data_IF_491615220554
#
_entry.id   IF_491615220554
#
_cell.length_a   1.000
_cell.length_b   1.000
_cell.length_c   1.000
_cell.angle_alpha   90.00
_cell.angle_beta   90.00
_cell.angle_gamma   90.00
#
_symmetry.space_group_name_H-M   'P 1'
#
loop_
_entity.id
_entity.type
_entity.pdbx_description
1 polymer ?
#
# COMPACT_ATOMS: atom_id res chain seq x y z
N UNK A 1 -23.47 -39.88 21.18
CA UNK A 1 -22.48 -39.10 21.90
C UNK A 1 -21.49 -39.55 22.18
N UNK A 2 -21.08 -40.75 22.89
CA UNK A 2 -19.93 -40.80 23.48
C UNK A 2 -18.86 -41.07 22.75
N UNK A 3 -18.69 -41.66 21.50
CA UNK A 3 -17.69 -41.96 19.98
C UNK A 3 -17.22 -40.69 19.56
N UNK A 4 -18.55 -38.94 19.63
CA UNK A 4 -17.63 -38.11 19.16
C UNK A 4 -16.83 -37.64 20.38
N UNK A 5 -17.34 -37.29 21.48
CA UNK A 5 -16.79 -36.95 22.88
C UNK A 5 -15.10 -37.27 22.37
N UNK A 6 -14.76 -39.14 22.46
CA UNK A 6 -13.69 -39.39 22.46
C UNK A 6 -12.61 -38.81 21.46
N UNK A 7 -13.67 -38.68 20.21
CA UNK A 7 -12.76 -38.36 18.84
C UNK A 7 -12.29 -37.06 19.16
N UNK A 8 -13.26 -36.15 19.75
CA UNK A 8 -12.45 -34.77 19.96
C UNK A 8 -11.44 -34.82 21.17
N UNK A 9 -11.45 -35.68 22.24
CA UNK A 9 -10.31 -35.36 23.06
C UNK A 9 -8.83 -36.32 22.34
N UNK A 10 -9.35 -37.22 21.77
CA UNK A 10 -8.05 -37.65 20.64
C UNK A 10 -7.44 -36.66 19.72
N UNK A 11 -8.88 -35.97 19.22
CA UNK A 11 -8.07 -34.66 18.27
C UNK A 11 -7.45 -33.39 19.27
N UNK A 12 -7.84 -33.23 20.55
CA UNK A 12 -7.02 -32.49 21.14
C UNK A 12 -5.98 -32.91 21.56
N UNK A 13 -5.73 -34.02 22.09
CA UNK A 13 -4.87 -34.95 22.87
C UNK A 13 -3.56 -35.14 21.39
N UNK A 14 -4.13 -35.35 20.20
CA UNK A 14 -2.97 -35.52 19.06
C UNK A 14 -2.45 -33.49 18.87
N UNK A 15 -3.37 -32.60 18.97
CA UNK A 15 -3.10 -31.32 18.65
C UNK A 15 -1.60 -30.73 19.87
N UNK A 16 -1.78 -31.41 20.87
CA UNK A 16 -0.88 -31.72 21.98
C UNK A 16 0.45 -32.01 21.91
N UNK A 17 0.18 -33.35 21.22
CA UNK A 17 1.56 -34.01 20.79
C UNK A 17 2.21 -33.73 18.95
N UNK A 18 1.46 -32.69 18.55
CA UNK A 18 2.55 -31.74 17.66
C UNK A 18 3.29 -31.38 18.35
N UNK A 19 4.69 -31.26 18.12
CA UNK A 19 5.43 -31.25 18.47
C UNK A 19 5.32 -29.81 17.94
N UNK A 20 5.90 -28.76 19.42
CA UNK A 20 6.67 -27.46 18.99
C UNK A 20 7.65 -27.39 17.99
N UNK A 21 8.22 -28.15 17.88
CA UNK A 21 9.32 -28.09 16.28
C UNK A 21 8.48 -27.93 14.62
N UNK A 22 7.55 -28.94 14.59
CA UNK A 22 6.66 -28.71 13.57
C UNK A 22 5.96 -27.24 13.57
N UNK A 23 5.75 -26.65 14.40
CA UNK A 23 4.44 -25.55 14.30
C UNK A 23 5.76 -24.51 14.35
N UNK A 24 6.84 -24.84 14.80
CA UNK A 24 7.79 -23.28 14.55
C UNK A 24 8.39 -23.80 13.29
N UNK A 25 8.61 -24.64 12.74
CA UNK A 25 8.74 -25.22 11.22
C UNK A 25 7.69 -24.76 10.42
N UNK A 26 6.61 -24.96 10.31
CA UNK A 26 5.79 -24.07 9.63
C UNK A 26 6.27 -22.75 9.40
N UNK A 27 6.10 -21.71 10.99
CA UNK A 27 5.91 -20.43 10.98
C UNK A 27 7.63 -20.11 10.28
N UNK A 28 8.14 -20.95 10.54
CA UNK A 28 9.69 -20.43 9.23
C UNK A 28 9.93 -20.52 7.90
N UNK A 29 8.82 -21.59 7.61
CA UNK A 29 8.61 -21.18 6.08
C UNK A 29 7.92 -20.76 5.55
N UNK A 30 6.44 -20.12 6.45
CA UNK A 30 6.07 -18.85 5.92
C UNK A 30 6.35 -17.73 6.22
N UNK A 31 7.28 -17.55 7.30
CA UNK A 31 8.35 -16.11 7.30
C UNK A 31 9.41 -16.38 6.41
N UNK A 32 10.06 -16.93 5.67
CA UNK A 32 10.63 -16.77 4.40
C UNK A 32 10.16 -16.73 2.85
N UNK A 33 8.88 -17.13 3.04
CA UNK A 33 7.84 -16.87 1.25
C UNK A 33 8.08 -14.92 2.11
N UNK A 34 6.97 -14.89 3.17
CA UNK A 34 6.79 -14.06 3.32
C UNK A 34 8.18 -12.42 3.43
N UNK A 35 9.14 -12.87 3.69
CA UNK A 35 10.09 -12.03 3.84
C UNK A 35 10.62 -11.39 2.39
N UNK A 36 10.53 -12.72 1.08
CA UNK A 36 10.54 -12.65 -0.40
C UNK A 36 9.87 -11.90 -0.88
N UNK A 37 8.76 -12.02 -0.36
CA UNK A 37 7.21 -11.05 -0.77
C UNK A 37 7.68 -9.38 -0.14
N UNK A 38 8.13 -9.18 1.22
CA UNK A 38 8.16 -8.17 1.50
C UNK A 38 9.50 -7.07 0.89
N UNK A 39 10.45 -8.06 0.73
CA UNK A 39 11.90 -7.38 0.14
C UNK A 39 11.93 -7.09 -1.15
N UNK A 40 11.18 -7.94 -1.75
CA UNK A 40 11.08 -7.79 -3.44
C UNK A 40 9.90 -6.93 -3.55
N UNK A 41 8.81 -5.93 -2.51
CA UNK A 41 8.17 -5.10 -3.02
C UNK A 41 8.48 -4.01 -2.28
N UNK A 42 9.51 -3.98 -1.40
CA UNK A 42 10.16 -2.95 -1.03
C UNK A 42 11.33 -2.30 -2.52
N UNK A 43 11.73 -3.42 -2.66
CA UNK A 43 12.49 -3.17 -4.30
C UNK A 43 11.87 -2.65 -5.29
N UNK A 44 10.03 -2.51 -5.24
CA UNK A 44 9.57 -2.05 -6.32
C UNK A 44 9.12 -0.85 -5.68
N UNK A 45 8.40 -0.66 -4.70
CA UNK A 45 7.56 0.57 -3.97
C UNK A 45 8.56 1.54 -3.90
N UNK A 46 8.20 3.00 -4.84
CA UNK A 46 9.26 4.22 -4.70
C UNK A 46 9.40 4.39 -3.30
N UNK A 47 10.15 5.61 -3.73
CA UNK A 47 10.40 6.14 -1.65
C UNK A 47 9.41 7.58 -1.87
N UNK A 48 8.91 7.60 -1.06
CA UNK A 48 8.34 8.32 -0.62
C UNK A 48 9.09 10.05 -1.54
N UNK A 49 8.28 11.03 -2.28
CA UNK A 49 8.75 12.27 -2.38
C UNK A 49 9.28 13.22 -1.70
N UNK A 50 10.29 13.84 -1.70
CA UNK A 50 10.96 15.05 -1.07
C UNK A 50 9.80 16.00 -1.73
N UNK A 51 8.89 16.50 0.01
CA UNK A 51 8.01 17.24 -0.11
C UNK A 51 8.60 18.63 -0.22
N UNK A 52 9.55 19.47 0.08
CA UNK A 52 10.28 20.67 -0.66
C UNK A 52 10.74 20.57 -2.13
N UNK A 53 10.90 19.35 -2.68
CA UNK A 53 11.16 19.61 -4.26
C UNK A 53 9.68 19.27 -4.66
N UNK A 54 8.61 18.40 -4.64
CA UNK A 54 7.41 18.78 -4.75
C UNK A 54 6.96 20.04 -4.57
N UNK A 55 7.19 21.21 -3.68
CA UNK A 55 6.84 22.34 -3.60
C UNK A 55 7.59 23.43 -4.47
N UNK A 56 8.84 22.90 -4.90
CA UNK A 56 9.22 23.62 -5.55
C UNK A 56 9.17 23.43 -7.62
N UNK A 57 8.84 22.31 -7.33
CA UNK A 57 8.14 21.53 -8.74
C UNK A 57 7.06 22.23 -9.48
N UNK A 58 6.55 22.63 -8.04
CA UNK A 58 4.80 23.40 -8.39
C UNK A 58 5.17 24.80 -8.04
N UNK A 59 5.90 25.25 -7.87
CA UNK A 59 6.09 26.98 -7.55
C UNK A 59 6.81 27.21 -8.67
N UNK A 60 5.68 28.22 -9.57
CA UNK A 60 6.54 28.89 -10.53
C UNK A 60 5.10 29.03 -12.08
N UNK A 61 4.37 28.32 -12.11
CA UNK A 61 3.49 28.27 -12.82
C UNK A 61 1.93 27.91 -12.34
N UNK A 62 0.64 28.61 -12.30
CA UNK A 62 -0.74 28.08 -11.69
C UNK A 62 -0.55 28.03 -9.94
N UNK A 63 0.35 28.47 -9.33
CA UNK A 63 0.45 28.36 -7.60
C UNK A 63 -1.03 28.26 -7.22
N UNK A 64 -2.26 29.12 -7.73
CA UNK A 64 -3.88 29.36 -7.27
C UNK A 64 -4.42 28.65 -8.15
N UNK A 65 -4.04 27.99 -9.17
CA UNK A 65 -4.98 27.28 -10.24
C UNK A 65 -5.51 25.63 -9.27
N UNK A 66 -6.72 25.62 -9.91
CA UNK A 66 -7.23 24.36 -9.10
C UNK A 66 -6.82 23.30 -9.82
N UNK A 67 -6.29 22.78 -10.97
CA UNK A 67 -6.02 22.05 -11.40
C UNK A 67 -4.28 21.15 -10.40
N UNK A 68 -3.65 22.63 -10.16
CA UNK A 68 -2.37 22.61 -9.66
C UNK A 68 -2.48 22.20 -8.14
N UNK A 69 -3.16 22.98 -7.28
CA UNK A 69 -4.03 21.99 -5.64
C UNK A 69 -4.49 20.97 -5.86
N UNK A 70 -5.43 20.34 -7.01
CA UNK A 70 -5.51 19.24 -6.85
C UNK A 70 -5.10 18.03 -6.87
N UNK A 71 -3.66 17.95 -8.12
CA UNK A 71 -2.56 17.35 -8.28
C UNK A 71 -1.63 17.47 -6.53
N UNK A 72 -1.38 18.53 -6.16
CA UNK A 72 -0.52 18.49 -4.90
C UNK A 72 -1.35 17.71 -3.70
N UNK A 73 -2.84 18.19 -4.03
CA UNK A 73 -3.61 16.76 -2.94
C UNK A 73 -3.16 15.49 -3.37
N UNK A 74 -3.59 14.90 -4.59
CA UNK A 74 -3.11 13.60 -4.68
C UNK A 74 -1.76 13.26 -4.98
N UNK A 75 -0.57 13.91 -4.61
CA UNK A 75 0.87 13.52 -4.38
C UNK A 75 0.98 13.89 -2.56
N UNK A 76 0.15 14.53 -1.95
CA UNK A 76 0.25 14.43 -0.50
C UNK A 76 -0.40 13.07 0.25
N UNK A 77 -1.64 12.22 -0.60
CA UNK A 77 -2.32 11.40 -0.77
C UNK A 77 -0.75 9.61 -0.57
N UNK A 78 -0.71 10.40 -2.10
CA UNK A 78 -0.07 9.22 -2.76
C UNK A 78 1.17 8.81 -1.54
N UNK A 79 1.86 10.08 -1.16
CA UNK A 79 3.11 9.62 0.01
C UNK A 79 2.25 9.10 1.16
N UNK A 80 1.57 9.44 1.57
CA UNK A 80 0.41 8.76 2.82
C UNK A 80 0.72 7.30 2.50
N UNK A 81 0.50 6.99 0.98
CA UNK A 81 0.11 4.97 0.72
C UNK A 81 1.75 4.50 0.87
N UNK A 82 2.63 5.34 0.17
CA UNK A 82 3.82 4.91 0.07
C UNK A 82 4.84 4.83 1.47
N UNK A 83 4.75 5.90 2.57
CA UNK A 83 4.78 6.03 3.61
C UNK A 83 4.56 4.81 4.70
N UNK A 84 3.37 4.82 4.57
CA UNK A 84 2.68 3.84 5.05
C UNK A 84 3.29 2.31 5.18
N UNK A 85 3.24 1.50 3.61
CA UNK A 85 3.59 0.28 3.04
C UNK A 85 5.17 0.19 3.53
N UNK A 86 5.70 1.58 3.04
CA UNK A 86 7.11 1.05 3.35
C UNK A 86 7.56 0.61 4.80
N UNK A 87 6.82 1.29 5.67
CA UNK A 87 7.35 1.32 7.37
C UNK A 87 6.47 0.29 7.49
N UNK A 88 5.38 0.02 7.06
CA UNK A 88 4.67 -1.73 7.05
C UNK A 88 5.56 -2.60 7.28
N UNK A 89 6.72 -3.02 5.73
CA UNK A 89 7.34 -3.74 5.36
C UNK A 89 8.31 -3.86 6.06
N UNK A 90 9.13 -2.83 6.46
CA UNK A 90 10.28 -2.30 6.93
C UNK A 90 10.04 -3.08 8.71
N UNK A 91 9.28 -3.04 9.23
CA UNK A 91 8.53 -3.16 10.98
C UNK A 91 8.39 -4.69 10.36
N UNK A 92 7.62 -5.52 9.58
CA UNK A 92 7.37 -6.62 9.45
C UNK A 92 9.09 -7.71 9.35
N UNK A 93 10.42 -6.80 8.53
CA UNK A 93 11.03 -7.24 8.20
C UNK A 93 12.20 -7.49 9.69
N UNK A 94 12.11 -6.29 10.43
CA UNK A 94 12.56 -6.15 12.00
C UNK A 94 12.22 -7.02 12.83
N UNK A 95 11.17 -7.61 12.76
CA UNK A 95 9.98 -8.45 13.85
C UNK A 95 10.39 -10.08 12.90
N UNK A 96 11.07 -10.36 11.83
CA UNK A 96 11.20 -11.53 11.38
C UNK A 96 12.68 -11.29 11.82
N UNK A 97 13.50 -10.67 11.97
CA UNK A 97 14.77 -10.96 12.37
C UNK A 97 14.91 -10.91 13.67
N UNK A 98 14.17 -10.43 14.67
CA UNK A 98 14.28 -10.39 15.62
C UNK A 98 14.72 -9.58 16.34
N UNK A 99 14.67 -8.32 15.44
CA UNK A 99 15.48 -6.96 16.08
C UNK A 99 13.87 -6.27 17.05
N UNK A 100 12.69 -6.06 16.56
CA UNK A 100 11.39 -6.05 16.56
C UNK A 100 10.84 -7.11 17.26
N UNK A 101 9.98 -6.83 18.50
CA UNK A 101 9.24 -7.78 19.37
C UNK A 101 7.80 -7.92 18.34
N UNK A 102 7.93 -9.63 18.05
CA UNK A 102 6.62 -9.84 17.52
C UNK A 102 5.25 -9.44 17.93
N UNK A 103 4.14 -8.95 17.52
CA UNK A 103 2.93 -8.53 17.93
C UNK A 103 2.20 -9.07 17.39
N UNK A 104 0.40 -9.30 17.47
CA UNK A 104 -0.69 -9.62 16.87
C UNK A 104 -0.82 -8.63 15.64
N UNK A 105 -0.44 -7.58 15.34
CA UNK A 105 -0.17 -6.68 13.86
C UNK A 105 0.72 -7.24 13.10
N UNK A 106 1.91 -7.39 13.43
CA UNK A 106 3.07 -8.16 12.51
C UNK A 106 2.23 -9.84 12.45
N UNK A 107 1.68 -10.53 12.93
CA UNK A 107 1.12 -11.80 12.45
C UNK A 107 0.27 -11.76 11.96
N UNK A 108 -0.66 -10.66 12.07
CA UNK A 108 -1.94 -10.35 11.03
C UNK A 108 -1.22 -9.98 9.26
N UNK A 109 -0.11 -9.33 9.54
CA UNK A 109 0.14 -9.05 8.09
C UNK A 109 0.73 -9.89 7.99
N UNK A 110 1.47 -11.13 8.47
CA UNK A 110 2.68 -12.39 7.42
C UNK A 110 1.76 -12.38 7.25
N UNK A 111 0.12 -13.14 7.72
CA UNK A 111 -0.71 -14.66 7.35
C UNK A 111 -1.21 -13.84 5.89
N UNK A 112 -1.83 -12.53 6.02
CA UNK A 112 -2.14 -11.61 4.98
C UNK A 112 -0.89 -11.29 3.73
N UNK A 113 -0.24 -11.13 3.87
CA UNK A 113 1.16 -11.09 3.05
C UNK A 113 1.46 -12.67 2.31
N UNK A 114 1.21 -13.60 2.86
CA UNK A 114 1.10 -15.06 2.62
C UNK A 114 0.13 -15.18 1.43
N UNK A 115 -1.00 -15.13 2.46
CA UNK A 115 -2.41 -15.52 1.30
C UNK A 115 -2.26 -14.56 0.10
N UNK A 116 -1.26 -13.36 -0.16
CA UNK A 116 -1.26 -12.64 -1.22
C UNK A 116 -2.59 -11.62 -1.33
N UNK A 117 -2.80 -11.34 -0.12
CA UNK A 117 -4.09 -10.61 -0.56
C UNK A 117 -3.71 -8.89 0.76
N UNK A 118 -3.89 -8.08 0.21
CA UNK A 118 -3.74 -6.47 0.78
C UNK A 118 -4.22 -6.12 2.21
N UNK A 119 -3.34 -6.11 3.16
CA UNK A 119 -3.65 -5.38 4.26
C UNK A 119 -4.45 -4.35 4.44
N UNK A 120 -5.68 -4.62 5.14
CA UNK A 120 -6.99 -3.74 5.21
C UNK A 120 -6.19 -2.29 5.72
N UNK A 121 -4.64 -1.90 6.54
CA UNK A 121 -4.32 -1.14 7.06
C UNK A 121 -4.08 -0.03 5.83
N UNK A 122 -3.35 -1.01 4.58
CA UNK A 122 -2.88 -0.24 3.25
C UNK A 122 -4.20 0.18 2.43
N UNK A 123 -5.61 -0.70 2.83
CA UNK A 123 -6.67 -0.66 1.41
C UNK A 123 -7.57 1.22 2.47
N UNK A 124 -7.34 1.29 3.74
CA UNK A 124 -7.73 2.40 4.31
C UNK A 124 -7.54 3.64 4.01
N UNK A 125 -6.19 3.53 2.98
CA UNK A 125 -5.85 5.29 3.07
C UNK A 125 -5.59 4.79 1.25
N UNK A 126 -5.85 3.78 1.02
CA UNK A 126 -6.18 3.66 -0.85
C UNK A 126 -6.61 3.15 -1.72
N UNK A 127 -6.95 2.25 -2.28
CA UNK A 127 -8.18 2.35 -3.44
C UNK A 127 -8.44 0.48 -3.40
N UNK A 128 -9.64 0.62 -3.13
CA UNK A 128 -10.39 -1.34 -3.14
C UNK A 128 -9.65 -2.37 -4.13
N UNK A 129 -8.87 -2.95 -3.92
CA UNK A 129 -8.58 -4.25 -4.58
C UNK A 129 -7.78 -5.46 -3.78
N UNK A 130 -8.41 -6.45 -3.92
CA UNK A 130 -8.38 -7.64 -3.31
C UNK A 130 -6.66 -8.37 -3.39
N UNK A 131 -6.34 -8.68 -4.57
CA UNK A 131 -4.95 -8.73 -4.98
C UNK A 131 -3.55 -8.26 -4.58
N UNK A 132 -2.83 -8.84 -3.95
CA UNK A 132 -1.33 -7.94 -3.66
C UNK A 132 -0.82 -7.80 -4.71
N UNK A 133 -0.99 -8.42 -5.94
CA UNK A 133 -0.39 -7.76 -7.08
C UNK A 133 -1.13 -7.03 -8.05
N UNK A 134 -2.32 -6.95 -7.71
CA UNK A 134 -2.94 -5.70 -8.73
C UNK A 134 -2.64 -4.61 -7.84
N UNK A 135 -2.64 -4.71 -6.50
CA UNK A 135 -2.28 -3.75 -5.54
C UNK A 135 -1.22 -3.09 -5.96
N UNK A 136 0.00 -3.31 -6.26
CA UNK A 136 0.74 -2.96 -6.23
C UNK A 136 1.40 -2.49 -7.93
N UNK A 137 0.73 -3.09 -8.71
CA UNK A 137 0.77 -2.25 -10.04
C UNK A 137 -0.17 -1.32 -10.34
N UNK A 138 -1.30 -1.55 -9.50
CA UNK A 138 -2.04 0.21 -9.68
C UNK A 138 -0.84 1.05 -8.60
N UNK A 139 -0.43 0.59 -7.65
CA UNK A 139 0.15 1.63 -7.17
C UNK A 139 1.82 2.12 -8.15
N UNK A 140 2.01 1.37 -7.98
CA UNK A 140 3.85 2.09 -9.69
C UNK A 140 2.46 2.96 -10.82
N UNK A 141 1.50 2.16 -11.49
CA UNK A 141 1.23 3.21 -12.73
C UNK A 141 0.33 4.72 -11.78
N UNK A 142 -0.16 4.67 -10.66
CA UNK A 142 -0.28 5.61 -10.04
C UNK A 142 0.40 6.76 -9.86
N UNK A 143 1.38 6.34 -9.14
CA UNK A 143 2.96 6.77 -9.19
C UNK A 143 3.73 7.59 -10.14
N UNK A 144 3.67 6.44 -11.26
CA UNK A 144 4.18 7.21 -12.94
C UNK A 144 3.46 8.37 -12.94
N UNK A 145 2.12 8.24 -13.11
CA UNK A 145 1.26 9.61 -13.57
C UNK A 145 1.19 10.31 -12.87
N UNK A 146 1.60 10.66 -11.77
CA UNK A 146 1.78 12.12 -10.34
C UNK A 146 3.20 12.69 -11.09
N UNK A 147 4.37 11.45 -11.46
CA UNK A 147 5.54 11.67 -11.15
C UNK A 147 5.85 12.57 -12.76
N UNK A 148 4.77 11.64 -14.21
CA UNK A 148 4.67 12.32 -14.89
C UNK A 148 4.44 13.88 -15.13
N UNK A 149 2.89 13.86 -14.40
CA UNK A 149 2.65 15.63 -14.41
C UNK A 149 3.51 16.44 -13.55
N UNK A 150 3.86 15.84 -11.89
CA UNK A 150 5.35 17.12 -11.73
C UNK A 150 6.11 17.03 -12.59
N UNK A 151 6.81 16.14 -13.08
CA UNK A 151 8.29 15.99 -14.74
C UNK A 151 7.46 17.19 -15.42
N UNK A 152 6.40 17.82 -15.90
CA UNK A 152 5.89 18.79 -16.95
C UNK A 152 5.76 17.93 -18.24
N UNK A 153 5.71 16.50 -18.10
CA UNK A 153 5.84 15.58 -19.32
C UNK A 153 4.17 15.55 -19.85
N UNK A 154 3.58 15.62 -18.89
CA UNK A 154 1.95 15.28 -19.55
C UNK A 154 1.83 16.43 -20.15
N UNK A 155 1.00 16.13 -22.00
CA UNK A 155 0.39 16.48 -22.62
C UNK A 155 -1.19 16.07 -22.05
N UNK A 156 -1.75 17.19 -21.83
CA UNK A 156 -3.17 17.04 -21.65
C UNK A 156 -4.33 15.47 -21.71
N UNK A 157 -3.39 14.34 -20.86
CA UNK A 157 -4.24 13.30 -20.89
C UNK A 157 -4.06 13.02 -19.28
N UNK A 158 -4.96 12.62 -18.70
CA UNK A 158 -5.27 12.42 -17.12
C UNK A 158 -5.82 10.97 -17.32
N UNK A 159 -5.19 10.12 -15.91
CA UNK A 159 -5.63 8.79 -15.84
C UNK A 159 -6.47 8.83 -15.00
N UNK A 160 -8.03 8.91 -15.09
CA UNK A 160 -8.93 9.58 -14.11
C UNK A 160 -9.18 7.96 -13.15
N UNK A 161 -9.18 6.66 -14.02
CA UNK A 161 -9.24 5.30 -13.10
C UNK A 161 -8.03 5.31 -11.80
N UNK A 162 -6.84 6.29 -12.06
CA UNK A 162 -5.70 6.29 -11.38
C UNK A 162 -5.61 7.33 -10.06
N UNK A 163 -6.68 8.08 -10.33
CA UNK A 163 -6.90 9.34 -9.19
C UNK A 163 -7.64 8.72 -7.62
N UNK A 164 -7.60 9.28 -6.85
CA UNK A 164 -7.66 9.10 -5.49
C UNK A 164 -9.39 9.72 -5.27
N UNK A 165 -9.28 11.41 -5.88
CA UNK A 165 -10.50 12.16 -6.31
C UNK A 165 -10.94 12.89 -7.86
N UNK A 166 -11.76 11.43 -8.30
CA UNK A 166 -12.15 11.58 -9.66
C UNK A 166 -13.11 12.72 -9.89
N UNK A 167 -13.76 13.34 -9.28
CA UNK A 167 -14.93 14.34 -8.64
C UNK A 167 -14.24 15.37 -8.85
N UNK A 168 -13.62 15.71 -7.63
CA UNK A 168 -12.40 16.84 -7.48
C UNK A 168 -11.78 16.81 -8.76
N UNK A 169 -11.29 16.23 -9.12
CA UNK A 169 -10.47 16.79 -10.49
C UNK A 169 -10.94 17.27 -11.90
N UNK A 170 -12.67 16.53 -11.86
CA UNK A 170 -13.46 17.27 -12.87
C UNK A 170 -13.87 18.97 -12.25
N UNK A 171 -14.03 19.22 -11.40
CA UNK A 171 -14.41 20.11 -10.78
C UNK A 171 -13.56 21.50 -10.72
N UNK A 172 -12.19 20.77 -11.10
CA UNK A 172 -10.78 21.49 -10.41
C UNK A 172 -10.88 22.04 -12.13
N UNK A 173 -10.96 20.74 -13.28
CA UNK A 173 -10.99 20.97 -14.35
C UNK A 173 -12.31 22.33 -15.24
N UNK A 174 -13.05 22.27 -14.24
CA UNK A 174 -14.73 23.15 -15.07
C UNK A 174 -13.97 24.59 -14.53
N UNK A 175 -13.10 24.58 -13.05
CA UNK A 175 -12.52 26.21 -12.83
C UNK A 175 -11.81 26.29 -13.31
N UNK A 176 -10.73 25.63 -13.72
CA UNK A 176 -9.72 26.01 -14.81
C UNK A 176 -10.22 26.56 -16.11
N UNK A 177 -11.18 26.21 -17.07
CA UNK A 177 -12.00 26.43 -18.01
C UNK A 177 -12.65 27.79 -17.53
N UNK A 178 -13.63 27.94 -16.72
CA UNK A 178 -14.12 28.80 -16.68
C UNK A 178 -13.17 30.59 -16.37
N UNK A 179 -11.80 30.18 -15.71
CA UNK A 179 -10.85 31.10 -15.65
C UNK A 179 -10.45 31.92 -16.58
N UNK A 180 -10.33 30.91 -17.86
CA UNK A 180 -10.00 30.82 -19.16
C UNK A 180 -10.74 31.28 -20.07
N UNK A 181 -12.22 31.85 -19.85
CA UNK A 181 -13.03 32.79 -20.70
C UNK A 181 -13.10 33.63 -20.00
N UNK A 182 -12.48 34.42 -18.92
CA UNK A 182 -12.73 35.54 -18.72
C UNK A 182 -11.30 37.02 -18.69
N UNK A 183 -10.44 36.46 -19.52
CA UNK A 183 -9.56 37.10 -20.32
C UNK A 183 -9.74 37.18 -22.06
#
# INVERSE_FOLDING_TARGET
AYRVKLADQLMEGMKLLTTPAEEEQDVEEVEEVVRDIATNMLAKVPSPWNTEQVKLSTKGKFSRAAITIFFNQEIERMQRVLKLVRNTLQALLLSMSGTQQRNDRTRVLLNTLFEAMVPAEWLDVSWNVTSLGEWIANLMQRHDHLAKWMAKKSSNQYWLGGMFNPHGFLLSLKQEAGNGKRD
#
